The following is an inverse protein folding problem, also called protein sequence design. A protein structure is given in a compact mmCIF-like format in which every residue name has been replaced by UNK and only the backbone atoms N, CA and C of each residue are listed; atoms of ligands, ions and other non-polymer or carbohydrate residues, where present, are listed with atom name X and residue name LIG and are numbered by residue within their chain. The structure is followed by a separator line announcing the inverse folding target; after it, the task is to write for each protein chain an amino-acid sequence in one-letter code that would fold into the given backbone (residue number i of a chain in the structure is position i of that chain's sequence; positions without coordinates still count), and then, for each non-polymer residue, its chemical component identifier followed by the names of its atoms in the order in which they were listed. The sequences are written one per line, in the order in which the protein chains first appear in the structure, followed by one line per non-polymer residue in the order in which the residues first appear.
data_IF_569583351430
#
_entry.id   IF_569583351430
#
_cell.length_a   1.000
_cell.length_b   1.000
_cell.length_c   1.000
_cell.angle_alpha   90.00
_cell.angle_beta   90.00
_cell.angle_gamma   90.00
#
_symmetry.space_group_name_H-M   'P 1'
#
loop_
_entity.id
_entity.type
_entity.pdbx_description
1 polymer ?
#
# COMPACT_ATOMS: atom_id res chain seq x y z
N UNK A 1 9.73 -12.21 23.02
CA UNK A 1 9.93 -10.78 23.22
C UNK A 1 10.81 -10.68 24.56
N UNK A 2 12.24 -10.21 24.29
CA UNK A 2 12.96 -9.84 25.24
C UNK A 2 12.86 -8.83 26.00
N UNK A 3 13.21 -8.50 27.07
CA UNK A 3 13.03 -6.84 27.74
C UNK A 3 14.25 -7.01 28.93
N UNK A 4 15.08 -5.96 28.51
CA UNK A 4 16.05 -5.78 29.42
C UNK A 4 15.97 -4.39 30.26
N UNK A 5 16.47 -3.87 31.54
CA UNK A 5 16.07 -2.86 32.49
C UNK A 5 17.25 -2.23 32.45
N UNK A 6 17.79 -0.87 32.83
CA UNK A 6 18.60 0.22 33.21
C UNK A 6 18.08 1.32 33.75
N UNK A 7 18.62 1.24 35.25
CA UNK A 7 17.83 2.80 35.88
C UNK A 7 18.90 3.40 36.57
N UNK A 8 18.52 4.53 35.58
CA UNK A 8 19.40 6.59 35.54
C UNK A 8 18.38 7.80 36.40
N UNK A 9 18.88 8.04 37.38
CA UNK A 9 18.24 9.30 38.15
C UNK A 9 16.86 9.31 37.50
N UNK A 10 15.95 9.11 38.52
CA UNK A 10 14.49 9.22 38.12
C UNK A 10 13.74 8.67 37.21
N UNK A 11 14.31 7.97 36.35
CA UNK A 11 13.46 6.90 35.17
C UNK A 11 13.99 5.64 35.41
N UNK A 12 13.28 4.62 34.38
CA UNK A 12 14.22 2.99 34.22
C UNK A 12 13.47 3.33 32.48
N UNK A 13 14.50 2.60 32.25
CA UNK A 13 14.39 2.53 30.64
C UNK A 13 14.39 1.00 30.39
N UNK A 14 13.58 0.42 29.99
CA UNK A 14 13.13 -1.17 29.21
C UNK A 14 13.33 -0.55 27.88
N UNK A 15 14.27 -2.04 26.98
CA UNK A 15 14.83 -2.33 26.45
C UNK A 15 13.94 -3.48 25.72
N UNK A 16 13.21 -3.58 24.65
CA UNK A 16 12.06 -4.30 24.24
C UNK A 16 12.87 -4.66 22.52
N UNK A 17 12.97 -6.24 22.83
CA UNK A 17 13.12 -6.95 21.54
C UNK A 17 12.05 -7.79 21.17
N UNK A 18 11.70 -7.59 20.40
CA UNK A 18 10.30 -8.47 19.26
C UNK A 18 10.94 -8.99 17.87
N UNK A 19 10.62 -10.11 17.95
CA UNK A 19 11.16 -10.06 16.74
C UNK A 19 9.76 -11.75 16.07
N UNK A 20 9.40 -11.61 14.84
CA UNK A 20 8.43 -12.18 14.23
C UNK A 20 8.46 -12.52 12.78
N UNK A 21 7.51 -13.52 12.31
CA UNK A 21 7.87 -13.70 10.62
C UNK A 21 6.64 -13.11 10.01
N UNK A 22 6.62 -12.50 8.91
CA UNK A 22 5.57 -12.18 8.17
C UNK A 22 6.04 -12.56 6.74
N UNK A 23 5.57 -13.01 5.68
CA UNK A 23 5.34 -13.60 4.39
C UNK A 23 6.91 -14.09 4.08
N UNK A 24 7.64 -15.10 4.86
CA UNK A 24 8.88 -15.09 5.13
C UNK A 24 9.95 -14.30 5.86
N UNK A 25 9.97 -13.65 6.09
CA UNK A 25 11.21 -12.36 6.18
C UNK A 25 11.07 -12.27 7.78
N UNK A 26 12.27 -12.43 8.58
CA UNK A 26 12.30 -12.08 9.96
C UNK A 26 12.55 -10.64 9.97
N UNK A 27 10.99 -10.36 10.62
CA UNK A 27 10.82 -8.79 11.05
C UNK A 27 11.40 -8.17 12.50
N UNK A 28 12.46 -7.85 12.97
CA UNK A 28 12.98 -7.45 14.12
C UNK A 28 12.53 -5.75 14.52
N UNK A 29 11.93 -5.90 15.81
CA UNK A 29 11.41 -4.44 16.47
C UNK A 29 12.27 -4.47 17.65
N UNK A 30 12.78 -3.30 17.55
CA UNK A 30 14.03 -3.03 18.69
C UNK A 30 13.36 -1.67 19.42
N UNK A 31 12.69 -1.33 20.82
CA UNK A 31 12.27 0.24 21.08
C UNK A 31 12.99 0.02 22.48
N UNK A 32 12.86 1.50 22.91
CA UNK A 32 12.95 1.51 24.63
C UNK A 32 11.66 2.54 25.02
N UNK A 33 11.24 1.81 26.06
CA UNK A 33 10.17 2.54 26.38
C UNK A 33 10.84 3.55 28.20
N UNK A 34 10.90 4.82 28.36
CA UNK A 34 11.25 5.33 29.32
C UNK A 34 9.95 5.64 30.18
N UNK A 35 10.39 4.90 31.33
CA UNK A 35 8.92 4.78 32.50
C UNK A 35 9.64 6.09 33.61
N UNK A 36 8.94 6.97 34.45
CA UNK A 36 9.35 7.43 35.54
C UNK A 36 9.00 6.66 36.81
N UNK A 37 10.49 6.63 37.38
CA UNK A 37 10.20 5.95 38.75
C UNK A 37 9.03 6.34 39.70
N UNK A 38 7.78 5.45 39.51
CA UNK A 38 6.78 5.87 40.68
C UNK A 38 6.58 5.66 42.16
N UNK A 39 7.88 5.56 42.59
CA UNK A 39 8.57 5.08 43.92
C UNK A 39 8.80 7.21 44.19
N UNK A 40 9.10 7.61 43.35
CA UNK A 40 9.63 9.30 43.51
C UNK A 40 7.80 10.11 43.51
N UNK A 41 6.64 9.77 43.85
CA UNK A 41 5.57 10.27 44.17
C UNK A 41 5.08 10.36 45.06
N UNK A 42 3.93 10.77 45.70
CA UNK A 42 2.72 10.25 47.05
C UNK A 42 1.79 9.94 46.85
N UNK A 43 1.18 9.80 47.29
CA UNK A 43 -0.63 8.93 46.81
C UNK A 43 -1.25 10.52 46.42
N UNK A 44 -2.47 10.43 45.83
CA UNK A 44 -2.79 9.13 44.88
C UNK A 44 -1.67 9.07 43.69
N UNK A 45 -0.95 10.16 43.22
CA UNK A 45 -0.13 9.74 42.17
C UNK A 45 0.86 8.97 41.67
N UNK A 46 1.45 8.32 42.81
CA UNK A 46 2.16 7.37 42.87
C UNK A 46 1.03 5.78 42.36
N UNK A 47 -0.11 6.13 42.80
CA UNK A 47 -0.89 4.93 42.54
C UNK A 47 -1.39 4.97 40.90
N UNK A 48 -1.60 5.89 40.53
CA UNK A 48 -1.85 6.20 38.89
C UNK A 48 -0.61 6.22 38.14
N UNK A 49 0.42 6.17 38.59
CA UNK A 49 1.74 5.94 37.49
C UNK A 49 1.88 4.76 37.57
N UNK A 50 1.32 4.02 38.56
CA UNK A 50 1.68 2.58 38.67
C UNK A 50 0.63 1.39 38.06
N UNK A 51 -0.58 2.55 38.03
CA UNK A 51 -1.66 1.81 37.17
C UNK A 51 -1.45 2.13 35.41
N UNK A 52 -1.01 2.52 34.99
CA UNK A 52 -0.31 3.35 34.13
C UNK A 52 0.47 2.35 33.00
N UNK A 53 1.78 2.29 33.93
CA UNK A 53 2.81 1.69 33.57
C UNK A 53 1.91 -0.29 33.49
N UNK A 54 1.65 -0.64 34.45
CA UNK A 54 0.65 -1.97 34.59
C UNK A 54 -0.32 -2.17 33.21
N UNK A 55 -0.86 -0.87 32.83
CA UNK A 55 -1.40 -0.26 31.41
C UNK A 55 -0.57 -0.44 30.53
N UNK A 56 0.04 0.12 30.09
CA UNK A 56 1.29 -0.25 29.06
C UNK A 56 1.98 -1.66 28.98
N UNK A 57 2.01 -2.34 29.74
CA UNK A 57 2.75 -3.91 29.86
C UNK A 57 1.25 -4.75 29.55
N UNK A 58 0.31 -4.68 29.61
CA UNK A 58 -0.72 -5.32 29.02
C UNK A 58 -1.02 -5.18 27.57
N UNK A 59 -0.63 -3.75 27.05
CA UNK A 59 -1.22 -3.27 25.96
C UNK A 59 -0.06 -3.09 24.87
N UNK A 60 1.17 -3.65 24.99
CA UNK A 60 2.65 -3.77 24.29
C UNK A 60 2.35 -4.54 23.11
N UNK A 61 1.57 -5.80 23.22
CA UNK A 61 1.39 -6.74 22.20
C UNK A 61 0.47 -6.24 21.25
N UNK A 62 -0.28 -4.95 21.34
CA UNK A 62 -1.62 -4.67 20.70
C UNK A 62 -0.68 -3.31 19.86
N UNK A 63 0.04 -2.82 20.38
CA UNK A 63 1.08 -1.97 20.02
C UNK A 63 2.22 -2.03 18.82
N UNK A 64 2.32 -3.52 19.46
CA UNK A 64 3.77 -4.54 18.64
C UNK A 64 2.84 -5.03 17.47
N UNK A 65 1.61 -5.47 17.83
CA UNK A 65 0.91 -6.03 16.41
C UNK A 65 0.69 -4.70 15.39
N UNK A 66 0.22 -3.85 15.94
CA UNK A 66 0.20 -2.87 15.02
C UNK A 66 1.51 -2.20 14.39
N UNK A 67 2.39 -2.38 14.92
CA UNK A 67 3.51 -1.76 14.48
C UNK A 67 3.98 -2.94 13.42
N UNK A 68 3.75 -4.05 13.81
CA UNK A 68 4.22 -5.45 12.63
C UNK A 68 2.73 -5.12 11.32
N UNK A 69 1.51 -4.88 11.06
CA UNK A 69 1.12 -4.90 10.59
C UNK A 69 1.69 -3.39 9.50
N UNK A 70 1.76 -2.32 10.12
CA UNK A 70 2.09 -1.42 9.38
C UNK A 70 3.22 -1.47 8.16
N UNK A 71 4.36 -2.37 9.08
CA UNK A 71 5.66 -2.04 8.37
C UNK A 71 5.25 -3.01 6.97
N UNK A 72 6.10 -2.41 5.73
CA UNK A 72 5.54 -3.10 4.53
C UNK A 72 6.56 -4.32 4.37
N UNK A 73 6.45 -5.42 3.66
CA UNK A 73 7.39 -6.36 3.02
C UNK A 73 7.93 -6.16 1.73
N UNK A 74 8.50 -5.88 1.04
CA UNK A 74 9.03 -5.62 -0.24
C UNK A 74 8.45 -6.75 -0.81
N UNK A 75 7.55 -6.60 -2.03
CA UNK A 75 6.99 -7.81 -2.86
C UNK A 75 5.36 -8.18 -2.07
N UNK A 76 4.59 -7.74 -1.34
CA UNK A 76 3.65 -7.67 -1.10
C UNK A 76 2.57 -6.89 -1.41
N UNK A 77 2.95 -6.00 -2.38
CA UNK A 77 1.93 -5.46 -3.53
C UNK A 77 1.61 -6.33 -4.65
N UNK A 78 2.77 -7.69 -5.18
CA UNK A 78 2.39 -8.24 -5.88
C UNK A 78 1.57 -9.62 -5.29
N UNK A 79 1.18 -9.25 -4.13
CA UNK A 79 0.83 -11.18 -3.33
C UNK A 79 -0.65 -10.48 -2.47
N UNK A 80 -1.09 -9.48 -3.78
CA UNK A 80 -2.53 -8.75 -2.57
C UNK A 80 -3.60 -8.15 -3.86
N UNK A 81 -4.55 -8.70 -2.82
CA UNK A 81 -6.31 -8.15 -3.32
C UNK A 81 -6.37 -6.70 -3.63
N UNK A 82 -6.93 -6.78 -4.54
CA UNK A 82 -7.46 -5.62 -6.39
C UNK A 82 -8.67 -5.87 -6.82
N UNK A 83 -8.93 -4.32 -7.19
CA UNK A 83 -10.81 -4.54 -7.79
C UNK A 83 -10.40 -3.75 -8.87
N UNK A 84 -11.20 -4.63 -9.80
CA UNK A 84 -11.00 -3.98 -11.29
C UNK A 84 -12.79 -4.34 -11.49
N UNK A 85 -12.65 -2.42 -12.33
CA UNK A 85 -14.48 -2.66 -12.45
C UNK A 85 -15.19 -3.25 -10.85
N UNK A 86 -14.91 -2.81 -10.10
CA UNK A 86 -15.24 -3.30 -8.91
C UNK A 86 -15.64 -5.06 -8.32
N UNK A 87 -14.73 -5.59 -8.96
CA UNK A 87 -14.78 -6.92 -9.26
C UNK A 87 -13.48 -7.18 -8.47
N UNK A 88 -12.80 -7.98 -7.51
CA UNK A 88 -11.79 -8.11 -6.58
C UNK A 88 -10.96 -9.65 -7.81
N UNK A 89 -9.63 -9.29 -7.87
CA UNK A 89 -8.84 -10.36 -8.06
C UNK A 89 -7.17 -9.97 -7.31
N UNK A 90 -7.15 -11.34 -6.75
CA UNK A 90 -5.76 -11.52 -5.88
C UNK A 90 -4.52 -11.74 -7.02
N UNK A 91 -3.54 -10.86 -6.84
CA UNK A 91 -2.50 -11.16 -7.83
C UNK A 91 -1.48 -11.87 -6.68
N UNK A 92 -1.05 -13.08 -7.51
CA UNK A 92 0.05 -14.21 -7.03
C UNK A 92 1.03 -13.93 -7.53
N UNK A 93 2.24 -13.25 -7.23
CA UNK A 93 3.38 -13.17 -7.58
C UNK A 93 3.31 -12.53 -8.78
N UNK A 94 2.56 -10.81 -8.86
CA UNK A 94 2.03 -10.06 -9.75
C UNK A 94 1.37 -10.70 -10.92
N UNK A 95 1.03 -11.96 -10.63
CA UNK A 95 -0.03 -12.43 -11.62
C UNK A 95 -1.20 -12.81 -11.59
N UNK A 96 -2.29 -12.53 -12.07
CA UNK A 96 -3.87 -12.94 -11.80
C UNK A 96 -3.83 -13.62 -13.42
N UNK A 97 -4.76 -14.49 -13.15
CA UNK A 97 -5.14 -15.53 -14.49
C UNK A 97 -6.46 -16.14 -14.03
N UNK A 98 -7.25 -16.38 -14.88
CA UNK A 98 -9.03 -16.76 -14.52
C UNK A 98 -9.15 -17.62 -15.92
N UNK A 99 -9.65 -18.59 -16.24
CA UNK A 99 -10.28 -19.21 -17.20
C UNK A 99 -11.60 -18.50 -17.95
N UNK A 100 -11.80 -18.24 -18.87
CA UNK A 100 -13.20 -17.24 -19.60
C UNK A 100 -14.20 -18.37 -18.80
N UNK A 101 -13.80 -19.20 -19.06
CA UNK A 101 -15.23 -20.56 -19.26
C UNK A 101 -14.56 -21.65 -18.98
N UNK A 102 -15.00 -22.61 -18.30
CA UNK A 102 -14.92 -23.63 -18.07
C UNK A 102 -14.18 -24.80 -18.85
N UNK A 103 -12.83 -25.25 -18.88
CA UNK A 103 -11.68 -26.00 -20.04
C UNK A 103 -11.13 -24.87 -21.03
N UNK A 104 -11.14 -23.69 -20.85
CA UNK A 104 -11.01 -22.76 -22.27
C UNK A 104 -9.92 -22.23 -21.74
N UNK A 105 -8.79 -22.92 -22.93
CA UNK A 105 -7.48 -22.05 -23.41
C UNK A 105 -6.81 -20.96 -23.35
N UNK A 106 -8.05 -19.92 -23.46
CA UNK A 106 -8.12 -18.28 -23.09
C UNK A 106 -8.17 -18.02 -21.44
N UNK A 107 -7.52 -17.13 -21.38
CA UNK A 107 -7.43 -16.59 -19.60
C UNK A 107 -7.43 -15.35 -19.50
N UNK A 108 -8.23 -14.72 -18.95
CA UNK A 108 -8.70 -13.58 -18.47
C UNK A 108 -7.19 -13.42 -17.37
N UNK A 109 -6.32 -12.08 -18.08
CA UNK A 109 -4.84 -12.35 -17.22
C UNK A 109 -4.64 -10.67 -16.94
N UNK A 110 -4.25 -10.37 -15.70
CA UNK A 110 -3.70 -9.21 -15.52
C UNK A 110 -2.50 -9.81 -14.96
N UNK A 111 -1.39 -8.73 -15.38
CA UNK A 111 -0.23 -8.86 -14.96
C UNK A 111 0.98 -7.36 -14.43
N UNK A 112 0.78 -7.53 -13.64
CA UNK A 112 2.17 -6.45 -13.30
C UNK A 112 3.34 -6.81 -14.17
N UNK A 113 3.57 -4.51 -14.03
CA UNK A 113 4.31 -4.32 -15.36
C UNK A 113 5.74 -3.64 -14.84
N UNK A 114 5.04 -3.19 -13.37
CA UNK A 114 6.41 -2.44 -12.82
C UNK A 114 5.73 -0.98 -12.86
N UNK A 115 7.10 -0.06 -13.05
CA UNK A 115 7.13 1.22 -12.61
C UNK A 115 6.42 1.77 -11.44
N UNK A 116 7.21 1.22 -10.34
CA UNK A 116 6.95 1.42 -9.02
C UNK A 116 7.38 2.73 -8.65
N UNK A 117 6.24 3.73 -8.55
CA UNK A 117 6.27 4.97 -7.98
C UNK A 117 6.27 4.99 -6.44
N UNK A 118 6.84 5.21 -5.54
CA UNK A 118 6.86 5.33 -4.23
C UNK A 118 6.26 7.13 -3.77
N UNK A 119 5.49 7.00 -2.42
CA UNK A 119 5.05 7.85 -1.94
C UNK A 119 4.39 8.19 -0.95
N UNK A 120 3.64 8.98 -0.67
CA UNK A 120 2.53 9.47 0.55
C UNK A 120 1.26 9.72 -0.63
N UNK A 121 0.39 9.03 -1.17
CA UNK A 121 -0.84 9.43 -1.79
C UNK A 121 -2.20 9.16 -1.38
N UNK A 122 -1.90 9.03 0.16
CA UNK A 122 -3.53 9.34 1.00
C UNK A 122 -3.27 10.67 2.08
N UNK A 123 -1.68 10.62 2.35
CA UNK A 123 -1.75 12.02 2.81
C UNK A 123 -1.64 11.07 4.62
N UNK A 124 -1.47 10.07 4.73
CA UNK A 124 -1.40 9.20 5.92
C UNK A 124 -0.22 8.98 6.90
N UNK A 125 0.85 9.61 6.08
CA UNK A 125 2.31 9.25 6.74
C UNK A 125 3.20 8.15 6.73
N UNK A 126 2.15 7.49 5.61
CA UNK A 126 2.46 5.62 5.34
C UNK A 126 3.12 5.92 3.55
N UNK A 127 4.76 4.97 3.73
CA UNK A 127 4.86 4.84 2.39
C UNK A 127 3.97 3.63 1.45
N UNK A 128 3.54 4.36 0.52
CA UNK A 128 2.55 3.66 -0.34
C UNK A 128 2.90 3.41 -1.75
N UNK A 129 2.70 2.31 -2.56
CA UNK A 129 3.00 2.07 -4.47
C UNK A 129 2.36 2.01 -5.15
N UNK A 130 2.56 2.92 -6.46
CA UNK A 130 1.57 3.01 -7.31
C UNK A 130 2.37 2.20 -8.35
N UNK A 131 1.58 1.54 -9.01
CA UNK A 131 1.99 0.70 -10.24
C UNK A 131 1.30 0.66 -11.66
N UNK A 132 1.91 -0.22 -12.26
CA UNK A 132 1.08 -0.19 -13.50
C UNK A 132 1.07 -1.90 -14.19
N UNK A 133 0.46 -2.42 -14.32
CA UNK A 133 0.04 -3.67 -14.53
C UNK A 133 -0.83 -3.79 -16.36
N UNK A 134 -1.02 -5.02 -16.61
CA UNK A 134 -1.47 -5.21 -18.15
C UNK A 134 -2.37 -6.31 -18.36
N UNK A 135 -3.46 -5.81 -18.59
CA UNK A 135 -4.84 -6.65 -18.85
C UNK A 135 -4.95 -6.91 -19.72
N UNK A 136 -5.14 -8.38 -19.76
CA UNK A 136 -5.76 -9.40 -21.49
C UNK A 136 -7.45 -10.29 -20.66
N UNK A 137 -8.35 -9.98 -21.13
CA UNK A 137 -9.31 -10.77 -21.42
C UNK A 137 -9.74 -12.04 -22.10
N UNK A 138 -8.36 -12.46 -22.59
CA UNK A 138 -8.64 -13.55 -23.98
C UNK A 138 -8.17 -12.55 -25.11
N UNK A 139 -7.62 -13.40 -26.24
CA UNK A 139 -7.19 -12.96 -27.80
C UNK A 139 -5.66 -12.09 -27.40
N UNK A 140 -5.24 -11.09 -28.26
CA UNK A 140 -4.22 -10.44 -28.85
C UNK A 140 -4.44 -9.32 -28.14
N UNK A 141 -4.84 -8.53 -27.37
CA UNK A 141 -5.92 -6.98 -26.65
C UNK A 141 -4.94 -7.01 -25.37
N UNK A 142 -4.05 -5.97 -25.35
CA UNK A 142 -3.45 -5.64 -23.98
C UNK A 142 -3.61 -4.39 -23.70
N UNK A 143 -4.63 -3.80 -22.30
CA UNK A 143 -4.59 -3.13 -21.87
C UNK A 143 -3.54 -2.68 -20.84
N UNK A 144 -3.67 -1.16 -20.31
CA UNK A 144 -2.93 -0.65 -19.51
C UNK A 144 -3.88 0.01 -18.07
N UNK A 145 -3.57 -0.69 -17.28
CA UNK A 145 -3.78 -0.06 -15.90
C UNK A 145 -3.30 0.36 -14.99
N UNK A 146 -3.26 1.92 -14.01
CA UNK A 146 -2.93 2.20 -12.67
C UNK A 146 -3.50 1.71 -11.71
N UNK A 147 -2.86 0.98 -10.31
CA UNK A 147 -3.31 0.57 -9.39
C UNK A 147 -2.36 1.30 -8.35
N UNK A 148 -2.84 0.99 -7.01
CA UNK A 148 -2.36 1.14 -5.58
C UNK A 148 -1.86 0.71 -4.82
N UNK A 149 -1.11 0.40 -3.80
CA UNK A 149 -1.13 -0.27 -2.84
C UNK A 149 -0.98 0.69 -1.73
N UNK A 150 -1.85 0.81 -0.64
CA UNK A 150 -1.82 1.94 0.20
C UNK A 150 -1.81 1.34 1.43
N UNK A 151 -1.08 1.93 2.14
CA UNK A 151 -0.69 1.41 3.61
C UNK A 151 -1.84 1.95 3.93
N UNK A 152 -1.69 1.46 5.54
CA UNK A 152 -2.34 2.35 6.86
C UNK A 152 -1.93 1.66 8.07
N UNK A 153 -2.17 2.17 9.30
CA UNK A 153 -1.45 1.39 10.41
C UNK A 153 -2.55 -0.17 10.71
N UNK A 154 -3.74 0.16 9.77
CA UNK A 154 -4.13 -1.80 10.50
C UNK A 154 -3.76 -2.90 8.90
N UNK A 155 -2.80 -2.24 8.45
CA UNK A 155 -2.36 -3.17 6.87
C UNK A 155 -2.35 -2.43 5.94
N UNK A 156 -2.86 -3.30 4.91
CA UNK A 156 -1.85 -3.19 2.95
C UNK A 156 -3.46 -3.09 2.46
N UNK A 157 -3.82 -2.16 1.83
CA UNK A 157 -4.78 -2.00 0.69
C UNK A 157 -5.24 -2.10 -0.33
N UNK A 158 -5.30 -2.41 -1.91
CA UNK A 158 -4.64 -2.56 -2.83
C UNK A 158 -6.16 -1.90 -3.25
N UNK A 159 -6.05 -0.88 -4.19
CA UNK A 159 -7.20 0.04 -4.68
C UNK A 159 -7.86 -0.46 -5.69
N UNK A 160 -8.96 0.25 -6.32
CA UNK A 160 -9.10 0.05 -7.57
C UNK A 160 -8.41 0.24 -8.88
N UNK A 161 -8.54 -0.26 -9.82
CA UNK A 161 -8.35 0.33 -11.26
C UNK A 161 -8.13 1.94 -12.00
N UNK A 162 -7.38 2.13 -12.37
CA UNK A 162 -7.36 3.57 -13.59
C UNK A 162 -7.12 3.35 -14.66
N UNK A 163 -8.13 2.77 -15.60
CA UNK A 163 -7.67 2.70 -16.80
C UNK A 163 -6.82 3.37 -17.76
N UNK A 164 -5.81 3.22 -18.54
CA UNK A 164 -5.09 4.12 -19.04
C UNK A 164 -5.03 4.05 -20.48
N UNK A 165 -5.47 2.62 -21.27
CA UNK A 165 -5.84 2.85 -22.88
C UNK A 165 -5.27 1.44 -23.42
N UNK A 166 -5.41 1.32 -24.55
CA UNK A 166 -5.25 -0.18 -25.75
C UNK A 166 -3.62 0.37 -25.78
N UNK A 167 -2.46 -0.75 -25.64
CA UNK A 167 -1.10 -0.68 -25.91
C UNK A 167 -0.46 1.15 -25.60
N UNK A 168 -0.42 1.96 -24.95
CA UNK A 168 0.08 2.98 -24.63
C UNK A 168 1.51 2.97 -24.86
N UNK A 169 2.06 3.76 -24.59
CA UNK A 169 3.43 4.16 -24.10
C UNK A 169 3.59 4.62 -23.09
N UNK A 170 3.94 4.37 -22.06
CA UNK A 170 4.22 5.13 -20.43
C UNK A 170 5.13 5.97 -20.70
N UNK A 171 5.52 7.52 -20.25
CA UNK A 171 5.99 7.91 -20.56
C UNK A 171 6.76 8.37 -18.86
N UNK A 172 6.14 8.94 -18.11
CA UNK A 172 6.67 8.51 -16.44
C UNK A 172 4.91 8.21 -15.39
N UNK A 173 5.24 8.30 -14.26
CA UNK A 173 4.38 8.15 -13.22
C UNK A 173 5.02 9.12 -12.34
N UNK A 174 4.41 10.21 -11.80
CA UNK A 174 4.85 11.20 -11.06
C UNK A 174 3.96 11.06 -9.68
N UNK A 175 4.14 11.61 -8.65
CA UNK A 175 3.18 12.17 -7.53
C UNK A 175 3.66 13.84 -7.19
N UNK A 176 2.74 14.86 -7.61
CA UNK A 176 3.01 16.13 -7.72
C UNK A 176 1.32 16.68 -7.17
N UNK A 177 1.88 17.44 -5.99
CA UNK A 177 0.47 18.41 -5.62
C UNK A 177 -0.67 17.49 -5.24
N UNK A 178 -0.20 16.36 -4.31
CA UNK A 178 -0.96 15.36 -4.54
C UNK A 178 -1.36 14.58 -5.06
N UNK A 179 -0.92 14.45 -6.22
CA UNK A 179 -1.59 13.79 -7.68
C UNK A 179 -0.66 12.82 -7.91
N UNK A 180 -1.20 11.69 -8.12
CA UNK A 180 -0.40 11.00 -9.77
C UNK A 180 -1.19 10.85 -10.59
N UNK A 181 0.14 11.34 -11.36
CA UNK A 181 0.40 12.06 -12.66
C UNK A 181 0.89 11.30 -13.91
N UNK A 182 -0.08 10.45 -14.70
CA UNK A 182 0.60 9.35 -15.66
C UNK A 182 0.90 10.09 -16.92
N UNK A 183 1.71 10.22 -17.45
CA UNK A 183 1.98 10.67 -18.64
C UNK A 183 2.38 9.25 -19.42
N UNK A 184 1.47 9.57 -20.79
CA UNK A 184 1.98 8.40 -21.90
C UNK A 184 1.31 8.85 -23.17
N UNK A 185 1.78 8.29 -24.45
CA UNK A 185 1.05 8.32 -25.42
C UNK A 185 -0.08 7.13 -25.43
N UNK A 186 -0.89 7.53 -26.20
CA UNK A 186 -2.02 6.38 -27.12
C UNK A 186 -2.33 6.81 -28.29
N UNK A 187 -2.93 5.72 -28.67
CA UNK A 187 -3.23 5.77 -30.33
C UNK A 187 -4.56 6.70 -30.62
N UNK A 188 -4.65 7.44 -31.72
CA UNK A 188 -5.49 7.87 -32.19
C UNK A 188 -6.30 6.60 -32.67
N UNK A 189 -8.09 7.31 -32.87
CA UNK A 189 -9.28 5.98 -32.55
C UNK A 189 -9.20 5.34 -34.13
N UNK A 190 -8.30 5.84 -35.01
CA UNK A 190 -8.37 5.33 -36.42
C UNK A 190 -6.84 4.95 -36.73
N UNK A 191 -6.08 4.93 -36.05
CA UNK A 191 -4.33 4.57 -36.03
C UNK A 191 -4.54 3.21 -36.01
N UNK A 192 -3.37 2.51 -36.59
CA UNK A 192 -3.31 0.85 -36.74
C UNK A 192 -2.37 0.87 -35.66
N UNK A 193 -2.66 -0.35 -34.53
CA UNK A 193 -1.99 -0.52 -33.11
C UNK A 193 -1.08 -0.98 -33.36
N UNK A 194 -0.56 -1.49 -34.66
CA UNK A 194 1.24 -1.65 -35.09
C UNK A 194 2.12 -0.45 -35.01
N UNK A 195 1.72 0.71 -35.38
CA UNK A 195 2.42 1.82 -35.28
C UNK A 195 2.38 2.14 -33.69
N UNK A 196 3.46 3.00 -32.68
CA UNK A 196 4.05 3.47 -32.23
C UNK A 196 2.61 4.71 -31.87
N UNK A 197 1.68 4.11 -30.66
CA UNK A 197 1.28 5.78 -30.17
C UNK A 197 1.58 6.80 -30.11
N UNK A 198 1.27 7.81 -30.65
CA UNK A 198 1.25 9.29 -30.26
C UNK A 198 0.83 10.72 -29.96
N UNK A 199 -0.50 10.27 -29.67
CA UNK A 199 -1.14 11.47 -28.38
C UNK A 199 -0.58 11.40 -27.36
N UNK A 200 -0.06 12.50 -26.89
CA UNK A 200 0.02 12.49 -25.11
C UNK A 200 -1.08 12.78 -24.26
N UNK A 201 -1.08 12.04 -23.86
CA UNK A 201 -2.50 11.89 -22.74
C UNK A 201 -1.74 12.01 -20.83
N UNK A 202 -2.00 12.80 -20.27
CA UNK A 202 -1.81 13.30 -19.33
C UNK A 202 -2.95 13.01 -18.01
N UNK A 203 -3.39 11.80 -17.53
CA UNK A 203 -3.99 11.50 -16.47
C UNK A 203 -3.45 11.77 -14.87
N UNK A 204 -4.36 12.40 -14.75
CA UNK A 204 -4.32 13.42 -13.06
C UNK A 204 -5.04 12.00 -11.78
N UNK A 205 -4.63 11.45 -11.39
CA UNK A 205 -5.57 10.47 -10.16
C UNK A 205 -5.39 10.67 -9.30
N UNK A 206 -6.10 10.89 -7.95
CA UNK A 206 -6.34 11.19 -6.52
C UNK A 206 -6.47 9.99 -5.89
N UNK A 207 -6.12 9.58 -4.90
CA UNK A 207 -6.37 9.28 -3.35
C UNK A 207 -7.52 9.23 -3.05
N UNK A 208 -8.74 8.87 -2.81
CA UNK A 208 -10.47 8.75 -2.10
C UNK A 208 -10.62 8.32 -0.93
N UNK A 209 -11.33 8.56 0.28
CA UNK A 209 -11.34 7.62 0.72
C UNK A 209 -10.81 6.77 1.43
N UNK A 210 -9.10 7.19 1.33
CA UNK A 210 -8.14 6.46 1.91
C UNK A 210 -7.39 5.78 0.74
N UNK A 211 -8.11 4.75 0.22
CA UNK A 211 -8.37 3.73 -0.75
C UNK A 211 -8.61 3.68 -2.04
N UNK A 212 -9.27 4.64 -2.45
CA UNK A 212 -10.22 4.98 -4.22
C UNK A 212 -8.91 5.62 -4.73
N UNK A 213 -8.86 5.17 -5.99
CA UNK A 213 -8.11 5.69 -6.76
C UNK A 213 -9.30 6.60 -7.91
N UNK A 214 -9.25 8.21 -8.24
CA UNK A 214 -10.53 8.59 -8.82
C UNK A 214 -9.51 9.59 -10.05
N UNK A 215 -10.03 9.30 -11.07
CA UNK A 215 -9.52 9.95 -12.31
C UNK A 215 -10.11 11.28 -12.39
N UNK A 216 -8.90 12.45 -12.19
CA UNK A 216 -9.79 13.88 -11.95
C UNK A 216 -10.51 14.41 -13.52
N UNK A 217 -9.76 13.58 -14.30
CA UNK A 217 -10.46 13.95 -15.76
C UNK A 217 -11.74 13.62 -15.90
N UNK A 218 -12.61 12.86 -14.87
CA UNK A 218 -14.29 12.85 -14.86
C UNK A 218 -14.81 13.52 -13.63
N UNK A 219 -14.41 13.90 -13.21
CA UNK A 219 -14.57 15.13 -12.24
C UNK A 219 -15.18 16.59 -12.54
N UNK A 220 -14.25 16.95 -13.73
CA UNK A 220 -15.12 18.28 -14.20
C UNK A 220 -16.17 18.13 -14.72
N UNK A 221 -17.00 16.98 -15.22
CA UNK A 221 -18.61 16.79 -15.64
C UNK A 221 -19.45 17.35 -14.41
N UNK A 222 -19.38 18.10 -13.41
CA UNK A 222 -20.48 17.83 -12.50
C UNK A 222 -19.98 19.83 -12.15
N UNK A 223 -20.87 20.54 -13.23
CA UNK A 223 -21.04 22.15 -12.31
C UNK A 223 -22.09 22.55 -13.52
#
# INVERSE_FOLDING_TARGET
MNISSEGVAGSIYNNYNYSTIRNGKLLSINFVAQFPQCTNYDNPEQQQCLDEEAKFEVEIDKIINSIVNSIKVDGEYKNTTYYRRDTPFTFVNGVFEKELFPSSVEKMVIKYLGYDLKGDFNADGLEDIAFIATENDGGSKSFYSLFAFLSSPQGFVGSNDIFLGDRIKLQSIEFVDDKLIVNYFEHEPNQALVKEPNIPVIKQVQVFNYTQLVDLSLAQAIY
#
